data_IF_432078852443
#
_entry.id   IF_432078852443
#
_cell.length_a   1.000
_cell.length_b   1.000
_cell.length_c   1.000
_cell.angle_alpha   90.00
_cell.angle_beta   90.00
_cell.angle_gamma   90.00
#
_symmetry.space_group_name_H-M   'P 1'
#
loop_
_entity.id
_entity.type
_entity.pdbx_description
1 polymer ?
#
# COMPACT_ATOMS: atom_id res chain seq x y z
N UNK A 1 -8.35 3.55 6.13
CA UNK A 1 -7.53 2.82 5.49
C UNK A 1 -7.80 1.24 5.34
N UNK A 2 -8.69 0.72 5.72
CA UNK A 2 -8.58 -0.72 5.86
C UNK A 2 -9.42 -0.92 4.75
N UNK A 3 -10.86 -0.26 4.94
CA UNK A 3 -11.94 -0.55 3.63
C UNK A 3 -11.50 -0.29 2.02
N UNK A 4 -10.41 0.56 2.06
CA UNK A 4 -9.83 0.50 0.93
C UNK A 4 -8.42 -0.46 0.63
N UNK A 5 -7.73 -0.70 1.36
CA UNK A 5 -7.25 -2.11 1.45
C UNK A 5 -7.86 -3.42 0.69
N UNK A 6 -8.96 -3.90 1.11
CA UNK A 6 -10.15 -4.54 1.00
C UNK A 6 -10.95 -4.31 -0.46
N UNK A 7 -10.99 -3.67 -0.78
CA UNK A 7 -11.38 -3.14 -2.38
C UNK A 7 -10.27 -3.52 -3.08
N UNK A 8 -8.99 -2.57 -2.83
CA UNK A 8 -8.01 -3.00 -3.81
C UNK A 8 -7.73 -4.69 -3.95
N UNK A 9 -8.11 -5.50 -2.93
CA UNK A 9 -7.80 -7.29 -2.79
C UNK A 9 -8.94 -7.48 -3.72
N UNK A 10 -10.40 -6.96 -3.49
CA UNK A 10 -11.27 -7.61 -4.41
C UNK A 10 -11.08 -7.27 -6.01
N UNK A 11 -10.64 -6.19 -6.22
CA UNK A 11 -10.31 -5.52 -7.70
C UNK A 11 -9.36 -6.62 -7.82
N UNK A 12 -7.74 -6.48 -7.44
CA UNK A 12 -7.15 -7.76 -7.83
C UNK A 12 -7.77 -9.29 -7.98
N UNK A 13 -8.65 -9.75 -7.87
CA UNK A 13 -9.44 -11.10 -7.63
C UNK A 13 -10.12 -10.89 -8.74
N UNK A 14 -11.20 -9.83 -8.79
CA UNK A 14 -12.40 -10.01 -9.37
C UNK A 14 -11.77 -9.24 -11.23
N UNK A 15 -10.75 -8.43 -10.92
CA UNK A 15 -10.52 -7.57 -12.87
C UNK A 15 -9.11 -8.02 -12.76
N UNK A 16 -8.34 -8.65 -12.47
CA UNK A 16 -6.67 -8.46 -12.36
C UNK A 16 -6.54 -10.22 -12.60
N UNK A 17 -7.57 -10.75 -11.92
CA UNK A 17 -7.47 -12.04 -11.96
C UNK A 17 -5.91 -12.71 -11.33
N UNK A 18 -5.82 -11.60 -10.46
CA UNK A 18 -4.40 -12.48 -9.36
C UNK A 18 -4.60 -13.67 -8.77
N UNK A 19 -3.50 -14.66 -8.57
CA UNK A 19 -3.52 -15.56 -7.67
C UNK A 19 -3.62 -15.16 -6.26
N UNK A 20 -4.04 -16.07 -5.45
CA UNK A 20 -4.41 -15.89 -3.85
C UNK A 20 -3.03 -15.70 -3.24
N UNK A 21 -2.10 -16.23 -3.68
CA UNK A 21 -0.88 -15.91 -3.22
C UNK A 21 -0.12 -14.46 -3.13
N UNK A 22 -0.53 -13.98 -4.26
CA UNK A 22 -0.32 -12.68 -4.82
C UNK A 22 -1.24 -11.60 -4.46
N UNK A 23 -2.27 -11.75 -3.86
CA UNK A 23 -3.42 -10.99 -3.07
C UNK A 23 -2.94 -10.54 -1.79
N UNK A 24 -2.91 -11.93 -1.15
CA UNK A 24 -2.04 -11.97 0.19
C UNK A 24 -0.88 -11.05 0.44
N UNK A 25 0.20 -11.19 -0.78
CA UNK A 25 0.98 -10.48 -0.39
C UNK A 25 0.85 -8.87 -0.42
N UNK A 26 0.22 -8.58 -1.49
CA UNK A 26 -0.25 -7.17 -1.74
C UNK A 26 -0.61 -7.00 -0.50
N UNK A 27 -2.13 -7.59 0.27
CA UNK A 27 -2.53 -7.32 1.27
C UNK A 27 -1.51 -7.14 3.06
N UNK A 28 -0.75 -8.17 2.79
CA UNK A 28 0.20 -7.80 3.63
C UNK A 28 1.28 -7.23 3.95
N UNK A 29 1.76 -6.09 2.94
CA UNK A 29 2.51 -5.06 2.25
C UNK A 29 1.44 -3.80 3.13
N UNK A 30 0.35 -3.85 2.09
CA UNK A 30 -0.58 -2.34 2.51
C UNK A 30 -0.98 -2.39 3.89
N UNK A 31 -0.63 -3.86 4.71
CA UNK A 31 -1.57 -3.43 6.00
C UNK A 31 0.16 -3.07 6.95
N UNK A 32 1.28 -3.54 6.73
CA UNK A 32 2.00 -2.39 7.13
C UNK A 32 2.31 -1.27 6.84
N UNK A 33 2.44 -1.13 5.51
CA UNK A 33 2.01 0.48 5.51
C UNK A 33 1.07 1.06 6.86
N UNK A 34 0.08 0.41 6.42
CA UNK A 34 -1.06 1.21 7.24
C UNK A 34 -0.83 1.18 8.79
N UNK A 35 -0.02 0.05 9.06
CA UNK A 35 0.21 0.46 10.33
C UNK A 35 1.23 1.12 10.76
N UNK A 36 2.70 1.60 9.66
CA UNK A 36 3.33 2.90 10.01
C UNK A 36 2.91 3.98 10.08
N UNK A 37 1.82 4.30 9.41
CA UNK A 37 0.85 5.83 8.68
C UNK A 37 0.01 5.98 9.96
N UNK A 38 -0.27 4.60 10.69
CA UNK A 38 -1.27 5.09 11.90
C UNK A 38 -0.38 5.41 12.79
N UNK A 39 0.83 5.02 13.29
CA UNK A 39 1.81 5.48 13.87
C UNK A 39 2.08 6.75 13.57
N UNK A 40 2.20 7.56 12.79
CA UNK A 40 2.19 8.71 12.15
C UNK A 40 1.28 9.72 12.33
N UNK A 41 -0.16 9.13 12.64
CA UNK A 41 -1.50 10.03 12.67
C UNK A 41 -2.12 10.28 11.37
N UNK A 42 -2.04 9.38 10.53
CA UNK A 42 -2.91 9.44 9.35
C UNK A 42 -3.80 8.63 8.97
N UNK A 43 -4.41 8.32 8.97
CA UNK A 43 -5.63 6.93 9.19
C UNK A 43 -6.45 6.82 7.46
N UNK A 44 -6.04 8.12 6.99
CA UNK A 44 -6.71 8.13 5.59
C UNK A 44 -5.93 8.14 4.24
N UNK A 45 -6.34 7.93 3.24
CA UNK A 45 -5.81 7.88 2.05
C UNK A 45 -5.59 9.36 1.55
N UNK A 46 -6.09 10.19 1.72
CA UNK A 46 -6.48 11.46 1.17
C UNK A 46 -4.90 12.35 2.10
N UNK A 47 -4.79 11.80 2.88
CA UNK A 47 -3.40 12.21 4.22
C UNK A 47 -2.38 11.77 3.86
N UNK A 48 -2.40 11.34 3.26
CA UNK A 48 -0.98 10.65 2.57
C UNK A 48 -0.25 11.46 1.68
N UNK A 49 0.64 12.16 2.10
CA UNK A 49 1.80 12.51 1.38
C UNK A 49 3.01 11.78 0.56
N UNK A 50 3.57 12.60 -0.41
CA UNK A 50 4.88 12.00 -0.73
C UNK A 50 5.90 11.69 -0.03
N UNK A 51 6.18 12.80 1.32
CA UNK A 51 6.96 12.46 2.05
C UNK A 51 6.70 11.85 3.12
N UNK A 52 5.34 11.36 3.28
CA UNK A 52 4.63 10.61 4.20
C UNK A 52 5.33 9.11 3.72
N UNK A 53 5.26 8.65 2.12
CA UNK A 53 5.73 7.55 1.63
C UNK A 53 7.39 7.31 1.26
N UNK A 54 7.78 8.27 1.49
CA UNK A 54 9.28 8.52 1.63
C UNK A 54 10.02 8.05 2.87
N UNK A 55 8.91 8.30 4.09
CA UNK A 55 9.44 7.75 5.61
C UNK A 55 9.24 6.23 6.16
N UNK A 56 8.50 6.15 4.74
CA UNK A 56 8.24 4.62 4.87
C UNK A 56 9.08 3.82 4.26
N UNK A 57 9.23 4.00 3.32
CA UNK A 57 10.47 3.52 2.55
C UNK A 57 11.59 3.52 3.34
N UNK A 58 12.48 4.24 4.14
CA UNK A 58 13.37 4.46 4.81
C UNK A 58 12.96 4.18 5.65
N UNK A 59 12.19 3.67 6.63
CA UNK A 59 11.84 2.96 7.44
C UNK A 59 12.09 1.45 7.17
N UNK A 60 11.71 1.10 5.99
CA UNK A 60 12.12 -0.32 5.95
C UNK A 60 12.83 -0.39 5.54
N UNK A 61 14.07 0.30 5.09
CA UNK A 61 15.63 -0.07 4.97
C UNK A 61 16.37 0.28 6.64
N UNK A 62 15.80 1.28 7.04
CA UNK A 62 16.21 1.10 8.83
C UNK A 62 16.09 -0.04 9.38
N UNK A 63 15.07 -0.80 8.93
CA UNK A 63 14.83 -2.01 9.80
C UNK A 63 15.06 -3.07 8.87
N UNK A 64 16.14 -2.97 7.84
CA UNK A 64 17.03 -3.96 7.18
C UNK A 64 16.02 -5.02 6.17
N UNK A 65 15.02 -4.74 5.74
CA UNK A 65 14.41 -5.64 4.86
C UNK A 65 15.24 -5.64 4.04
N UNK A 66 15.28 -6.28 3.05
CA UNK A 66 16.21 -6.80 2.18
C UNK A 66 15.58 -6.21 0.71
N UNK A 67 16.52 -5.86 -0.37
CA UNK A 67 16.77 -4.82 -1.41
C UNK A 67 15.03 -4.83 -2.05
N UNK A 68 15.03 -6.22 -2.14
CA UNK A 68 13.97 -7.05 -3.12
C UNK A 68 12.87 -6.72 -2.49
N UNK A 69 12.66 -7.19 -1.31
CA UNK A 69 11.41 -6.86 -0.17
C UNK A 69 11.12 -5.32 0.02
N UNK A 70 11.58 -4.85 -0.21
CA UNK A 70 11.73 -2.92 -0.10
C UNK A 70 11.01 -2.43 -1.54
N UNK A 71 11.62 -3.20 -2.87
CA UNK A 71 10.96 -2.81 -4.06
C UNK A 71 9.62 -3.35 -4.32
N UNK A 72 9.64 -4.21 -3.53
CA UNK A 72 8.08 -5.01 -3.58
C UNK A 72 6.83 -4.11 -2.74
N UNK A 73 7.13 -3.54 -2.02
CA UNK A 73 6.77 -2.94 -0.66
C UNK A 73 6.58 -1.87 -1.51
N UNK A 74 7.34 -1.20 -2.41
CA UNK A 74 6.66 0.28 -2.83
C UNK A 74 6.02 0.01 -4.46
N UNK A 75 6.16 -1.06 -4.95
CA UNK A 75 5.10 -1.80 -6.50
C UNK A 75 4.11 -2.24 -5.56
N UNK A 76 3.66 -2.12 -4.38
CA UNK A 76 2.41 -2.58 -4.19
C UNK A 76 2.08 -1.28 -3.60
N UNK A 77 2.52 -0.49 -2.98
CA UNK A 77 2.20 0.99 -2.73
C UNK A 77 1.87 2.12 -3.97
N UNK A 78 2.24 1.64 -4.97
CA UNK A 78 1.85 2.57 -6.28
C UNK A 78 0.84 1.69 -7.04
N UNK A 79 0.60 0.57 -6.98
CA UNK A 79 -0.49 -0.26 -7.71
C UNK A 79 -1.71 0.38 -6.86
N UNK A 80 -1.62 0.17 -5.33
CA UNK A 80 -2.89 0.65 -4.43
C UNK A 80 -3.07 2.35 -4.80
N UNK A 81 -2.30 2.94 -4.73
CA UNK A 81 -2.61 4.52 -5.00
C UNK A 81 -2.78 4.92 -6.73
N UNK A 82 -2.35 3.72 -7.39
CA UNK A 82 -3.47 4.21 -8.91
C UNK A 82 -4.69 3.76 -9.03
N UNK A 83 -4.90 2.48 -8.35
CA UNK A 83 -6.56 2.17 -8.01
C UNK A 83 -6.98 3.00 -7.25
N UNK A 84 -7.00 3.71 -6.41
CA UNK A 84 -7.22 4.47 -5.12
C UNK A 84 -7.69 6.03 -6.19
N UNK A 85 -7.03 6.19 -6.74
CA UNK A 85 -7.09 7.87 -8.14
C UNK A 85 -7.79 7.58 -8.92
N UNK A 86 -7.67 6.04 -9.62
CA UNK A 86 -9.02 5.68 -10.62
C UNK A 86 -10.19 5.71 -9.87
N UNK A 87 -10.27 5.06 -8.77
CA UNK A 87 -11.78 5.32 -8.31
C UNK A 87 -12.63 6.28 -7.73
N UNK A 88 -11.35 7.43 -7.78
CA UNK A 88 -12.05 8.54 -6.83
C UNK A 88 -12.15 8.59 -5.60
N UNK A 89 -11.06 7.86 -4.79
CA UNK A 89 -10.71 7.64 -3.42
C UNK A 89 -9.85 8.57 -3.16
N UNK A 90 -8.69 9.03 -3.84
CA UNK A 90 -7.88 10.09 -3.23
C UNK A 90 -7.81 11.23 -5.07
N UNK A 91 -7.28 11.92 -4.43
CA UNK A 91 -6.72 13.00 -5.57
C UNK A 91 -5.58 12.73 -6.23
N UNK A 92 -4.96 13.06 -7.53
CA UNK A 92 -3.55 13.36 -7.13
C UNK A 92 -2.79 14.32 -6.73
#
# INVERSE_FOLDING_TARGET
>A
MEKEIREFVIYLHDVKKTSENTELSYKRDLQKLQSFLKEQGIEEPGRITETSLNSYILFLEKNQFAPATVSRHIAAVKAFFHFMVKKGMVSE
#
